data_IF_795506983268
#
_entry.id   IF_795506983268
#
_cell.length_a   1.000
_cell.length_b   1.000
_cell.length_c   1.000
_cell.angle_alpha   90.00
_cell.angle_beta   90.00
_cell.angle_gamma   90.00
#
_symmetry.space_group_name_H-M   'P 1'
#
loop_
_entity.id
_entity.type
_entity.pdbx_description
1 polymer ?
#
# COMPACT_ATOMS: atom_id res chain seq x y z
N UNK A 1 15.32 -15.38 5.13
CA UNK A 1 15.40 -13.93 3.77
C UNK A 1 15.04 -13.08 4.58
N UNK A 2 16.29 -11.90 4.47
CA UNK A 2 16.06 -10.54 4.91
C UNK A 2 14.47 -9.47 4.15
N UNK A 3 13.92 -9.58 4.81
CA UNK A 3 12.33 -9.08 4.39
C UNK A 3 13.08 -7.79 3.88
N UNK A 4 12.98 -6.96 2.80
CA UNK A 4 13.03 -5.57 2.01
C UNK A 4 12.61 -4.30 2.89
N UNK A 5 11.45 -4.88 3.82
CA UNK A 5 10.96 -3.72 4.14
C UNK A 5 10.68 -4.98 6.02
N UNK A 6 10.09 -3.63 6.58
CA UNK A 6 9.46 -4.66 8.23
C UNK A 6 8.14 -4.17 8.58
N UNK A 7 7.45 -5.53 8.62
CA UNK A 7 5.93 -5.27 8.08
C UNK A 7 5.10 -4.67 9.61
N UNK A 8 5.98 -4.71 10.66
CA UNK A 8 5.28 -3.87 11.65
C UNK A 8 5.66 -2.44 11.59
N UNK A 9 6.86 -1.97 10.90
CA UNK A 9 6.70 -0.83 10.94
C UNK A 9 5.81 -0.30 9.98
N UNK A 10 5.58 -0.81 8.69
CA UNK A 10 4.87 -0.21 8.20
C UNK A 10 3.58 -0.42 8.59
N UNK A 11 2.68 -1.43 9.03
CA UNK A 11 1.75 -1.22 9.57
C UNK A 11 1.03 0.29 10.22
N UNK A 12 2.31 0.27 11.50
CA UNK A 12 2.50 1.19 12.54
C UNK A 12 2.70 2.39 12.01
N UNK A 13 3.11 2.56 10.54
CA UNK A 13 3.24 3.89 9.74
C UNK A 13 2.10 4.15 8.96
N UNK A 14 0.85 3.57 8.59
CA UNK A 14 0.00 3.62 8.19
C UNK A 14 -1.43 4.39 8.44
N UNK A 15 -1.62 5.45 7.88
CA UNK A 15 -2.72 5.53 8.18
C UNK A 15 -4.03 4.44 7.62
N UNK A 16 -5.25 4.87 8.56
CA UNK A 16 -6.22 4.58 7.83
C UNK A 16 -6.84 4.56 6.51
N UNK A 17 -6.99 3.40 5.90
CA UNK A 17 -7.21 3.17 4.57
C UNK A 17 -8.06 4.88 3.02
N UNK A 18 -8.86 4.97 3.92
CA UNK A 18 -9.98 5.68 3.78
C UNK A 18 -8.96 7.13 3.44
N UNK A 19 -7.79 7.25 4.15
CA UNK A 19 -6.98 8.47 3.62
C UNK A 19 -6.12 8.31 2.61
N UNK A 20 -6.23 9.24 2.03
CA UNK A 20 -5.20 8.87 0.23
C UNK A 20 -3.79 9.86 1.30
N UNK A 21 -2.68 9.32 1.28
CA UNK A 21 -1.94 9.95 1.89
C UNK A 21 -0.35 9.70 0.80
N UNK A 22 0.27 10.57 0.71
CA UNK A 22 1.40 9.94 -0.02
C UNK A 22 2.29 9.03 1.10
N UNK A 23 3.00 7.81 0.38
CA UNK A 23 3.88 6.56 0.88
C UNK A 23 4.71 6.96 1.52
N UNK A 24 5.17 6.36 2.82
CA UNK A 24 6.37 6.66 3.62
C UNK A 24 7.65 5.64 2.84
N UNK A 25 8.72 5.97 3.49
CA UNK A 25 9.90 4.78 2.54
C UNK A 25 9.60 3.77 2.72
N UNK A 26 8.64 3.70 3.92
CA UNK A 26 8.60 1.93 4.13
C UNK A 26 7.13 1.43 3.42
N UNK A 27 6.55 2.33 2.77
CA UNK A 27 5.48 1.39 2.18
C UNK A 27 5.72 2.00 0.50
N UNK A 28 6.75 2.02 0.13
CA UNK A 28 7.36 2.42 -0.98
C UNK A 28 8.27 1.39 -1.65
N UNK A 29 9.06 1.03 -0.01
CA UNK A 29 9.52 -0.28 -0.03
C UNK A 29 8.97 -1.43 -0.22
N UNK A 30 7.60 -1.22 0.64
CA UNK A 30 6.26 -2.23 0.52
C UNK A 30 5.72 -2.40 -1.17
N UNK A 31 5.26 -1.33 -1.60
CA UNK A 31 4.98 -1.28 -3.29
C UNK A 31 6.31 -1.94 -4.27
N UNK A 32 7.55 -1.65 -3.99
CA UNK A 32 8.54 -2.19 -4.97
C UNK A 32 8.41 -3.38 -5.16
N UNK A 33 8.26 -4.00 -3.69
CA UNK A 33 8.29 -5.24 -3.85
C UNK A 33 6.98 -6.02 -3.68
N UNK A 34 6.06 -5.61 -3.89
CA UNK A 34 4.32 -6.55 -4.28
C UNK A 34 3.99 -5.29 -5.72
N UNK A 35 4.93 -5.02 -6.33
CA UNK A 35 4.16 -3.43 -7.08
C UNK A 35 2.98 -4.10 -8.01
N UNK A 36 2.23 -2.94 -7.93
CA UNK A 36 0.97 -3.12 -9.26
C UNK A 36 1.70 -2.76 -10.23
N UNK A 37 3.00 -2.64 -10.71
CA UNK A 37 3.24 -1.92 -12.29
C UNK A 37 3.05 -2.71 -13.02
N UNK A 38 3.05 -3.92 -13.44
CA UNK A 38 2.29 -5.32 -13.64
C UNK A 38 0.94 -5.39 -14.29
N UNK A 39 0.30 -4.87 -13.68
CA UNK A 39 -1.25 -5.39 -13.49
C UNK A 39 -2.13 -3.91 -14.03
N UNK A 40 -1.51 -3.05 -13.73
CA UNK A 40 -2.42 -1.84 -14.45
C UNK A 40 -1.82 -1.31 -15.80
N UNK A 41 -0.47 -1.68 -16.21
CA UNK A 41 0.75 -1.06 -16.99
C UNK A 41 0.70 0.36 -16.74
N UNK A 42 1.32 1.85 -17.21
CA UNK A 42 1.97 3.19 -17.17
C UNK A 42 1.16 3.58 -16.78
N UNK A 43 -0.46 3.48 -16.67
CA UNK A 43 -1.47 4.38 -16.20
C UNK A 43 -1.71 3.74 -14.90
N UNK A 44 -1.48 4.10 -14.18
CA UNK A 44 -1.91 3.49 -12.51
C UNK A 44 -1.53 5.88 -12.28
N UNK A 45 -2.48 6.29 -11.94
CA UNK A 45 -2.40 7.62 -11.61
C UNK A 45 -2.63 8.04 -10.40
N UNK A 46 -3.29 7.09 -9.27
CA UNK A 46 -2.77 6.84 -7.75
C UNK A 46 -2.84 5.18 -7.14
N UNK A 47 -2.17 5.25 -6.45
CA UNK A 47 -1.99 4.39 -5.67
C UNK A 47 -1.71 4.81 -4.19
N UNK A 48 -1.60 3.87 -2.98
CA UNK A 48 -1.70 4.31 -1.88
C UNK A 48 -2.09 3.16 -1.10
N UNK A 49 -1.48 3.15 0.31
CA UNK A 49 -1.76 1.96 1.27
C UNK A 49 -2.31 2.56 2.27
N UNK A 50 -2.90 1.60 2.99
CA UNK A 50 -3.51 1.75 4.50
C UNK A 50 -3.99 1.02 4.86
N UNK A 51 -4.53 1.02 6.35
CA UNK A 51 -4.65 0.02 7.46
C UNK A 51 -6.27 -0.32 7.51
N UNK A 52 -6.77 -1.28 7.89
CA UNK A 52 -8.14 -1.03 8.13
C UNK A 52 -8.38 -2.49 9.33
N UNK A 53 -9.63 -2.17 9.62
CA UNK A 53 -9.64 -2.83 10.62
C UNK A 53 -11.00 -3.90 10.12
N UNK A 54 -10.97 -5.32 10.40
CA UNK A 54 -12.00 -6.08 9.44
C UNK A 54 -11.69 -7.20 10.61
N UNK A 55 -13.23 -7.23 10.70
CA UNK A 55 -13.21 -8.51 12.17
C UNK A 55 -12.65 -9.18 13.32
N UNK A 56 -11.79 -8.04 14.01
CA UNK A 56 -11.11 -7.78 15.01
C UNK A 56 -9.29 -7.91 14.37
N UNK A 57 -9.06 -7.76 13.14
CA UNK A 57 -8.39 -8.14 12.42
C UNK A 57 -7.55 -6.77 12.23
N UNK A 58 -6.22 -6.51 12.00
CA UNK A 58 -5.83 -5.50 11.24
C UNK A 58 -5.13 -5.29 9.72
N UNK A 59 -5.43 -5.18 8.96
CA UNK A 59 -4.73 -5.56 7.46
C UNK A 59 -4.27 -4.70 7.00
N UNK A 60 -3.56 -4.92 5.91
CA UNK A 60 -3.06 -3.46 5.20
C UNK A 60 -3.50 -4.11 3.86
N UNK A 61 -4.05 -2.37 3.20
CA UNK A 61 -4.88 -2.49 2.18
C UNK A 61 -3.77 -2.19 0.81
N UNK A 62 -3.49 -2.67 -0.51
CA UNK A 62 -2.84 -1.81 -1.16
C UNK A 62 -4.41 -1.72 -2.46
N UNK A 63 -4.41 0.26 -3.13
CA UNK A 63 -5.42 0.43 -3.69
C UNK A 63 -4.51 0.85 -4.69
N UNK A 64 -5.45 0.97 -5.72
CA UNK A 64 -5.27 1.89 -6.83
C UNK A 64 -6.66 2.00 -7.82
N UNK A 65 -6.18 3.14 -8.12
CA UNK A 65 -7.15 3.93 -9.22
C UNK A 65 -6.93 4.13 -10.50
N UNK A 66 -7.48 3.34 -11.60
CA UNK A 66 -6.66 3.87 -12.94
C UNK A 66 -7.27 5.35 -13.12
N UNK A 67 -6.99 5.82 -14.20
CA UNK A 67 -7.54 7.60 -14.64
C UNK A 67 -8.77 6.89 -15.45
N UNK A 68 -9.62 5.65 -15.76
CA UNK A 68 -10.73 5.68 -16.52
C UNK A 68 -11.36 4.13 -15.78
N UNK A 69 -12.45 4.29 -15.01
CA UNK A 69 -13.50 3.16 -14.63
C UNK A 69 -13.73 1.87 -15.78
#
# INVERSE_FOLDING_TARGET
MSATFDPDNLRASLLPLSVIDPLSMEGLAYQRFYGLAGLCGDNVIRSWLGRLDVAGYEVVGQVWLPDSP
#
